data_IF_993400171400
#
_entry.id   IF_993400171400
#
_cell.length_a   1.000
_cell.length_b   1.000
_cell.length_c   1.000
_cell.angle_alpha   90.00
_cell.angle_beta   90.00
_cell.angle_gamma   90.00
#
_symmetry.space_group_name_H-M   'P 1'
#
loop_
_entity.id
_entity.type
_entity.pdbx_description
1 polymer ?
#
# COMPACT_ATOMS: atom_id res chain seq x y z
N UNK A 1 25.77 17.84 -3.30
CA UNK A 1 24.48 17.05 -2.47
C UNK A 1 24.20 17.95 -2.58
N UNK A 2 22.96 18.27 -3.63
CA UNK A 2 21.13 19.06 -3.56
C UNK A 2 20.65 18.45 -2.24
N UNK A 3 20.38 19.20 -1.43
CA UNK A 3 19.22 18.12 -0.19
C UNK A 3 17.90 19.07 -0.78
N UNK A 4 17.05 17.80 -1.47
CA UNK A 4 16.20 18.19 -2.16
C UNK A 4 15.47 18.27 -0.75
N UNK A 5 14.46 19.54 -0.48
CA UNK A 5 14.21 20.26 0.41
C UNK A 5 12.36 19.20 -0.05
N UNK A 6 12.76 18.48 1.58
CA UNK A 6 10.82 18.12 1.97
C UNK A 6 10.27 18.80 2.68
N UNK A 7 8.99 18.43 1.75
CA UNK A 7 7.75 19.09 2.47
C UNK A 7 6.89 18.91 3.65
N UNK A 8 7.31 19.57 4.67
CA UNK A 8 6.34 18.66 5.61
C UNK A 8 4.88 19.00 6.08
N UNK A 9 4.30 17.61 5.77
CA UNK A 9 2.87 17.99 5.63
C UNK A 9 2.51 17.14 6.97
N UNK A 10 0.89 17.66 6.98
CA UNK A 10 0.12 16.95 8.03
C UNK A 10 -0.54 15.57 7.40
N UNK A 11 -0.76 14.32 8.30
CA UNK A 11 -1.37 13.13 7.86
C UNK A 11 -2.24 12.95 7.16
N UNK A 12 -3.43 14.15 7.66
CA UNK A 12 -4.76 14.37 7.01
C UNK A 12 -4.30 15.24 5.43
N UNK A 13 -3.56 16.03 5.26
CA UNK A 13 -3.47 16.49 3.87
C UNK A 13 -2.99 15.89 3.17
N UNK A 14 -2.11 14.87 3.43
CA UNK A 14 -1.38 13.83 2.53
C UNK A 14 -2.95 12.40 2.20
N UNK A 15 -3.50 12.16 2.98
CA UNK A 15 -4.35 10.99 2.71
C UNK A 15 -5.21 11.68 2.21
N UNK A 16 -5.64 12.86 2.00
CA UNK A 16 -7.00 13.50 1.31
C UNK A 16 -6.94 13.87 -0.24
N UNK A 17 -5.06 14.37 -0.51
CA UNK A 17 -4.92 13.94 -2.10
C UNK A 17 -3.47 13.80 -1.72
N UNK A 18 -2.78 12.36 -1.77
CA UNK A 18 -1.45 11.86 -2.40
C UNK A 18 -0.98 11.74 -3.52
N UNK A 19 -1.84 12.58 -4.55
CA UNK A 19 -1.89 12.69 -6.19
C UNK A 19 -1.11 13.90 -6.00
N UNK A 20 -0.93 15.03 -5.27
CA UNK A 20 -0.67 16.13 -5.00
C UNK A 20 0.73 16.33 -4.99
N UNK A 21 1.21 15.30 -4.05
CA UNK A 21 2.26 15.06 -3.98
C UNK A 21 3.27 14.23 -4.37
N UNK A 22 2.78 13.72 -5.57
CA UNK A 22 3.55 12.32 -6.17
C UNK A 22 4.80 12.97 -6.76
N UNK A 23 6.18 11.98 -6.73
CA UNK A 23 7.27 12.09 -6.76
C UNK A 23 8.17 13.15 -6.06
N UNK A 24 7.29 13.84 -4.97
CA UNK A 24 7.90 14.79 -4.03
C UNK A 24 8.32 14.09 -2.94
N UNK A 25 8.98 14.66 -1.99
CA UNK A 25 9.67 14.21 -0.70
C UNK A 25 8.99 15.12 0.08
N UNK A 26 8.17 14.19 1.03
CA UNK A 26 7.69 14.58 2.04
C UNK A 26 7.69 13.81 3.57
N UNK A 27 7.69 14.85 4.68
CA UNK A 27 7.85 13.92 5.76
C UNK A 27 6.55 14.19 6.60
N UNK A 28 6.59 13.84 7.61
CA UNK A 28 5.12 13.95 8.40
C UNK A 28 5.62 14.33 9.54
N UNK A 29 5.52 15.10 10.21
CA UNK A 29 6.01 15.56 11.30
C UNK A 29 5.36 14.14 13.09
N UNK A 30 4.57 13.82 12.52
CA UNK A 30 4.06 12.84 13.81
C UNK A 30 4.16 11.82 13.71
N UNK A 31 4.27 10.70 14.64
CA UNK A 31 4.26 9.13 14.32
C UNK A 31 3.30 8.82 13.80
N UNK A 32 3.23 7.98 12.74
CA UNK A 32 1.83 7.19 12.35
C UNK A 32 1.50 6.03 13.82
N UNK A 33 0.63 5.76 14.39
CA UNK A 33 0.18 5.09 14.99
C UNK A 33 0.01 3.65 14.95
N UNK A 34 0.04 2.17 15.27
CA UNK A 34 -0.29 1.43 14.60
C UNK A 34 -0.63 0.76 15.45
N UNK A 35 -1.61 -0.22 15.81
CA UNK A 35 -2.03 -1.54 16.73
C UNK A 35 -2.44 -1.11 17.82
N UNK A 36 -3.51 -0.09 17.77
CA UNK A 36 -5.04 0.53 18.36
C UNK A 36 -5.89 0.01 17.97
N UNK A 37 -6.05 -0.79 16.67
CA UNK A 37 -7.24 -1.75 16.23
C UNK A 37 -6.79 -1.92 14.93
N UNK A 38 -7.58 -2.89 14.25
CA UNK A 38 -7.31 -3.68 12.89
C UNK A 38 -8.15 -2.60 12.01
N UNK A 39 -9.00 -1.96 12.35
CA UNK A 39 -9.92 -0.82 11.58
C UNK A 39 -8.93 0.36 11.01
N UNK A 40 -8.67 1.03 12.00
CA UNK A 40 -7.43 1.86 12.33
C UNK A 40 -6.32 1.48 11.58
N UNK A 41 -5.77 0.43 11.66
CA UNK A 41 -4.32 -0.15 10.76
C UNK A 41 -4.95 -0.08 9.01
N UNK A 42 -5.89 -0.56 9.26
CA UNK A 42 -6.51 -0.37 7.43
C UNK A 42 -6.48 0.81 6.89
N UNK A 43 -6.81 1.82 7.84
CA UNK A 43 -7.17 3.08 7.04
C UNK A 43 -5.78 3.71 6.75
N UNK A 44 -4.79 3.42 7.76
CA UNK A 44 -3.09 3.97 7.74
C UNK A 44 -3.09 3.11 6.64
N UNK A 45 -2.92 1.76 6.17
CA UNK A 45 -2.23 0.98 5.27
C UNK A 45 -2.99 1.13 3.98
N UNK A 46 -4.22 1.68 4.16
CA UNK A 46 -4.92 2.49 2.96
C UNK A 46 -4.02 3.43 2.40
N UNK A 47 -4.05 4.87 3.07
CA UNK A 47 -3.27 6.09 3.19
C UNK A 47 -1.90 5.28 2.18
N UNK A 48 -0.85 4.47 3.32
CA UNK A 48 -0.02 3.99 2.97
C UNK A 48 0.13 3.49 1.17
N UNK A 49 -0.43 2.65 1.05
CA UNK A 49 -1.13 2.00 -0.19
C UNK A 49 -1.01 3.08 -1.54
N UNK A 50 -1.79 4.14 -1.26
CA UNK A 50 -1.95 5.32 -2.11
C UNK A 50 -1.07 5.92 -2.21
N UNK A 51 -0.03 6.88 -1.18
CA UNK A 51 0.97 6.70 -1.41
C UNK A 51 2.39 6.39 -1.91
N UNK A 52 2.24 5.05 -2.09
CA UNK A 52 3.19 4.15 -2.85
C UNK A 52 2.66 4.08 -4.17
N UNK A 53 1.20 4.28 -4.46
CA UNK A 53 1.04 3.97 -5.76
C UNK A 53 1.35 4.90 -6.57
N UNK A 54 1.58 6.34 -5.95
CA UNK A 54 2.07 7.46 -6.22
C UNK A 54 3.11 8.29 -6.37
N UNK A 55 3.92 7.30 -5.95
CA UNK A 55 5.34 7.42 -5.22
C UNK A 55 5.73 8.14 -4.96
N UNK A 56 5.51 8.73 -4.13
CA UNK A 56 5.45 9.69 -3.15
C UNK A 56 7.10 9.35 -2.01
N UNK A 57 8.10 10.22 -1.99
CA UNK A 57 8.84 10.12 -0.96
C UNK A 57 8.34 10.49 0.05
N UNK A 58 8.01 9.66 1.04
CA UNK A 58 7.38 9.74 2.09
C UNK A 58 8.28 9.06 3.51
N UNK A 59 8.92 10.03 4.34
CA UNK A 59 9.97 9.95 5.52
C UNK A 59 8.57 9.77 7.05
N UNK A 60 8.38 8.84 7.17
CA UNK A 60 7.54 8.87 8.51
C UNK A 60 8.28 8.40 9.59
N UNK A 61 7.41 8.31 10.80
CA UNK A 61 8.22 7.54 12.05
C UNK A 61 7.02 6.58 12.44
N UNK A 62 7.14 5.32 12.96
CA UNK A 62 6.41 4.17 13.54
C UNK A 62 6.12 4.26 14.78
N UNK A 63 4.74 4.43 15.30
CA UNK A 63 4.49 3.84 17.02
C UNK A 63 3.56 2.31 16.80
N UNK A 64 4.06 1.61 17.67
CA UNK A 64 3.59 0.46 17.62
C UNK A 64 3.10 -0.36 16.70
N UNK A 65 2.95 -1.82 16.32
CA UNK A 65 3.11 -2.57 15.32
C UNK A 65 1.51 -2.92 14.65
N UNK A 66 1.56 -2.75 12.99
CA UNK A 66 -0.07 -3.30 12.44
C UNK A 66 -0.11 -4.78 13.11
N UNK A 67 -1.37 -4.54 13.37
CA UNK A 67 -2.53 -5.96 13.88
C UNK A 67 -2.53 -7.17 12.93
N UNK A 68 -1.80 -6.62 11.58
CA UNK A 68 -1.66 -8.56 10.41
C UNK A 68 -0.43 -8.54 10.51
N UNK A 69 0.09 -9.54 10.17
CA UNK A 69 1.27 -9.82 9.40
C UNK A 69 2.12 -9.29 8.38
N UNK A 70 3.27 -9.29 8.96
CA UNK A 70 4.42 -8.50 7.72
C UNK A 70 4.23 -8.30 6.32
N UNK A 71 4.71 -9.79 5.69
CA UNK A 71 4.03 -9.81 4.25
C UNK A 71 2.77 -9.21 4.03
N UNK A 72 1.66 -8.85 4.76
CA UNK A 72 0.54 -7.80 4.31
C UNK A 72 0.69 -6.31 3.67
N UNK A 73 1.83 -5.98 4.18
CA UNK A 73 2.48 -4.80 3.99
C UNK A 73 3.52 -4.04 4.15
N UNK A 74 4.56 -5.47 3.52
CA UNK A 74 6.18 -5.50 3.94
C UNK A 74 5.99 -5.15 1.83
N UNK A 75 5.06 -4.83 1.12
CA UNK A 75 5.38 -3.81 -0.35
C UNK A 75 5.27 -2.46 -0.34
N UNK A 76 4.33 -1.79 0.68
CA UNK A 76 4.08 -0.37 1.30
C UNK A 76 5.32 -0.04 1.48
N UNK A 77 5.16 1.45 1.40
CA UNK A 77 6.54 2.45 1.94
C UNK A 77 6.79 2.08 3.58
N UNK A 78 8.03 1.66 3.63
CA UNK A 78 8.28 1.22 5.32
C UNK A 78 8.35 2.71 5.89
N UNK A 79 8.48 2.93 7.48
CA UNK A 79 8.91 3.81 8.01
C UNK A 79 10.48 3.83 7.86
N UNK A 80 10.88 5.17 8.62
CA UNK A 80 12.42 5.53 8.52
C UNK A 80 12.90 5.26 10.16
N UNK A 81 12.16 5.56 10.77
CA UNK A 81 11.97 5.33 12.12
C UNK A 81 11.08 4.58 13.02
N UNK A 82 11.52 4.35 14.17
CA UNK A 82 10.78 3.25 15.31
C UNK A 82 10.57 4.26 16.48
N UNK A 83 9.69 4.65 17.06
CA UNK A 83 9.50 5.33 18.52
C UNK A 83 10.26 4.28 19.44
N UNK A 84 9.88 3.34 20.04
CA UNK A 84 9.75 2.41 20.81
C UNK A 84 11.21 1.62 20.20
N UNK A 85 11.90 0.86 21.08
CA UNK A 85 12.81 -0.64 20.59
C UNK A 85 12.43 -1.75 19.85
N UNK A 86 10.88 -2.20 19.82
CA UNK A 86 9.96 -2.98 19.53
C UNK A 86 9.58 -2.15 18.07
N UNK A 87 8.86 -1.35 18.33
CA UNK A 87 9.32 -0.61 16.76
C UNK A 87 10.45 -0.26 15.38
N UNK A 88 11.18 0.17 16.34
CA UNK A 88 12.38 0.20 15.48
C UNK A 88 12.70 -1.57 14.80
N UNK A 89 13.16 -2.42 15.81
CA UNK A 89 12.90 -3.72 15.18
C UNK A 89 12.52 -3.95 14.18
N UNK A 90 10.96 -3.58 14.18
CA UNK A 90 9.81 -3.95 13.53
C UNK A 90 10.05 -3.00 11.82
N UNK A 91 10.62 -1.40 12.26
CA UNK A 91 11.08 -0.82 11.06
C UNK A 91 12.22 -1.64 10.25
N UNK A 92 13.01 -2.25 11.01
CA UNK A 92 14.10 -2.70 10.42
C UNK A 92 13.56 -3.90 9.75
N UNK A 93 12.72 -4.81 9.85
CA UNK A 93 11.86 -5.44 9.18
C UNK A 93 10.95 -5.29 8.17
N UNK A 94 10.27 -4.31 7.85
CA UNK A 94 9.90 -4.16 6.95
C UNK A 94 10.82 -3.45 6.33
N UNK A 95 11.59 -2.28 6.23
CA UNK A 95 12.38 -1.93 5.07
C UNK A 95 13.78 -3.26 4.37
N UNK A 96 14.00 -4.18 4.95
CA UNK A 96 14.52 -5.53 4.65
C UNK A 96 13.19 -5.68 3.38
N UNK A 97 12.31 -6.11 4.00
CA UNK A 97 11.47 -7.37 2.89
C UNK A 97 10.62 -5.87 1.77
N UNK A 98 11.25 -4.88 1.97
CA UNK A 98 10.05 -3.63 1.41
C UNK A 98 10.81 -3.53 0.00
N UNK A 99 10.50 -3.73 -1.50
CA UNK A 99 10.32 -3.53 -2.71
C UNK A 99 9.82 -2.89 -3.24
N UNK A 100 10.01 -1.44 -3.63
CA UNK A 100 8.92 -0.98 -4.61
C UNK A 100 8.73 -1.88 -5.87
N UNK A 101 7.45 -2.08 -6.10
CA UNK A 101 7.17 -3.17 -7.45
C UNK A 101 6.92 -4.70 -7.07
N UNK A 102 7.09 -5.07 -5.95
CA UNK A 102 6.93 -6.22 -5.29
C UNK A 102 5.64 -6.96 -5.08
N UNK A 103 4.72 -6.13 -5.49
CA UNK A 103 2.88 -6.41 -5.46
C UNK A 103 2.11 -5.41 -5.85
N UNK A 104 1.91 -5.11 -7.07
CA UNK A 104 1.10 -4.20 -7.70
C UNK A 104 -0.16 -4.93 -8.75
N UNK A 105 -0.84 -4.16 -8.78
CA UNK A 105 -1.87 -4.17 -10.13
C UNK A 105 -1.59 -2.96 -11.57
N UNK A 106 -2.01 -3.64 -12.66
CA UNK A 106 -2.06 -2.83 -13.87
C UNK A 106 -3.71 -3.17 -14.81
N UNK A 107 -4.26 -1.63 -14.59
CA UNK A 107 -5.25 -2.05 -15.38
C UNK A 107 -5.35 -1.72 -17.04
N UNK A 108 -5.30 -2.44 -17.91
CA UNK A 108 -5.56 -2.67 -19.06
C UNK A 108 -6.88 -2.84 -19.93
N UNK A 109 -6.97 -2.49 -21.33
CA UNK A 109 -8.68 -2.74 -21.81
C UNK A 109 -8.98 -3.91 -21.43
N UNK A 110 -10.44 -4.29 -20.73
CA UNK A 110 -11.04 -5.41 -20.65
C UNK A 110 -10.09 -6.41 -19.21
N UNK A 111 -9.14 -5.86 -18.75
CA UNK A 111 -8.30 -6.65 -17.93
C UNK A 111 -7.32 -6.18 -17.14
N UNK A 112 -7.37 -6.59 -15.87
CA UNK A 112 -5.97 -6.30 -15.00
C UNK A 112 -5.35 -7.28 -14.49
N UNK A 113 -3.82 -6.86 -14.81
CA UNK A 113 -2.86 -8.04 -14.56
C UNK A 113 -2.49 -7.12 -13.16
N UNK A 114 -2.03 -8.64 -11.99
CA UNK A 114 -1.54 -8.44 -11.05
C UNK A 114 0.27 -9.17 -10.52
N UNK A 115 0.67 -8.99 -10.40
CA UNK A 115 2.10 -9.33 -10.10
C UNK A 115 2.44 -9.07 -9.20
N UNK A 116 2.98 -10.57 -7.81
CA UNK A 116 3.12 -10.56 -6.52
C UNK A 116 4.17 -11.06 -6.62
N UNK A 117 5.33 -10.76 -6.29
CA UNK A 117 7.07 -11.12 -6.05
C UNK A 117 7.55 -10.79 -4.30
N UNK A 118 6.25 -10.56 -3.64
CA UNK A 118 7.05 -10.33 -2.03
C UNK A 118 7.34 -11.23 -1.58
N UNK A 119 8.96 -11.25 -0.52
CA UNK A 119 9.48 -12.17 -0.01
C UNK A 119 8.30 -13.46 0.69
N UNK A 120 8.85 -14.95 0.66
CA UNK A 120 8.19 -15.62 1.91
C UNK A 120 7.46 -16.38 0.79
N UNK A 121 7.09 -16.27 -0.55
CA UNK A 121 6.34 -17.04 -1.33
C UNK A 121 7.16 -16.78 -2.90
N UNK A 122 6.36 -17.49 -3.64
CA UNK A 122 6.96 -18.02 -5.13
C UNK A 122 5.86 -16.65 -6.06
N UNK A 123 6.87 -16.71 -6.72
CA UNK A 123 6.58 -14.96 -7.83
C UNK A 123 5.19 -15.81 -8.27
N UNK A 124 4.15 -15.00 -8.58
CA UNK A 124 2.95 -15.14 -9.13
C UNK A 124 2.78 -14.13 -10.51
N UNK A 125 1.75 -14.29 -11.16
CA UNK A 125 1.07 -13.32 -11.73
C UNK A 125 0.13 -13.89 -12.38
N UNK A 126 -1.07 -13.12 -11.83
CA UNK A 126 -2.07 -13.29 -11.95
C UNK A 126 -3.56 -12.42 -13.40
N UNK A 127 -3.91 -12.80 -13.61
CA UNK A 127 -4.95 -11.94 -14.93
C UNK A 127 -6.40 -12.12 -14.48
N UNK A 128 -6.61 -10.97 -14.35
CA UNK A 128 -8.47 -10.94 -13.97
C UNK A 128 -8.55 -10.24 -15.08
N UNK A 129 -9.58 -11.06 -16.31
CA UNK A 129 -10.36 -10.73 -17.22
C UNK A 129 -12.49 -10.25 -16.99
N UNK A 130 -12.61 -11.27 -16.54
CA UNK A 130 -13.84 -11.31 -16.06
C UNK A 130 -14.11 -10.26 -14.37
N UNK A 131 -15.12 -9.18 -14.49
CA UNK A 131 -14.96 -8.36 -13.34
C UNK A 131 -13.75 -7.37 -12.95
N UNK A 132 -12.82 -7.37 -14.24
CA UNK A 132 -11.61 -6.57 -13.71
C UNK A 132 -12.48 -4.99 -13.47
N UNK A 133 -13.23 -4.39 -13.76
CA UNK A 133 -14.13 -2.80 -13.52
C UNK A 133 -14.06 -3.18 -12.04
N UNK A 134 -14.88 -4.32 -11.33
CA UNK A 134 -15.61 -4.58 -10.23
C UNK A 134 -14.57 -5.06 -9.75
N UNK A 135 -12.72 -5.36 -9.89
CA UNK A 135 -11.87 -5.33 -9.00
C UNK A 135 -11.25 -3.77 -8.82
N UNK A 136 -10.92 -2.86 -9.90
CA UNK A 136 -10.44 -1.90 -9.68
C UNK A 136 -11.05 -0.86 -9.11
N UNK A 137 -12.43 -1.31 -9.17
CA UNK A 137 -13.30 -0.72 -7.83
C UNK A 137 -13.04 -0.56 -6.59
N UNK A 138 -13.45 -1.77 -6.19
CA UNK A 138 -12.97 -2.54 -4.64
C UNK A 138 -11.69 -1.65 -4.27
N UNK A 139 -10.72 -2.13 -5.40
CA UNK A 139 -9.46 -1.63 -4.76
C UNK A 139 -8.82 -0.16 -5.06
N UNK A 140 -9.81 0.82 -5.56
CA UNK A 140 -9.88 1.84 -5.54
C UNK A 140 -11.00 2.41 -4.35
N UNK A 141 -11.48 2.04 -3.55
CA UNK A 141 -12.46 2.36 -3.06
C UNK A 141 -12.12 3.48 -1.81
N UNK A 142 -12.26 4.32 -1.36
CA UNK A 142 -11.76 4.99 -0.42
C UNK A 142 -12.08 5.17 0.81
N UNK A 143 -13.18 4.54 1.80
CA UNK A 143 -13.48 3.81 2.59
C UNK A 143 -13.24 2.52 2.84
N UNK A 144 -12.93 1.83 2.35
CA UNK A 144 -12.72 0.17 2.29
C UNK A 144 -14.07 -0.58 2.61
N UNK A 145 -15.31 0.10 2.51
CA UNK A 145 -16.15 -0.96 2.36
C UNK A 145 -16.96 -1.08 0.92
N UNK A 146 -16.49 -2.85 0.83
CA UNK A 146 -17.38 -2.77 0.14
C UNK A 146 -18.76 -2.98 -0.44
N UNK A 147 -19.30 -2.61 -1.74
CA UNK A 147 -20.96 -3.03 -1.79
C UNK A 147 -21.65 -4.65 -1.67
N UNK A 148 -22.76 -4.64 -0.97
CA UNK A 148 -23.00 -5.48 -0.91
C UNK A 148 -22.81 -6.89 -2.18
N UNK A 149 -22.92 -6.16 -3.18
CA UNK A 149 -23.47 -6.69 -4.66
C UNK A 149 -21.74 -7.51 -4.79
N UNK A 150 -20.38 -6.91 -4.06
CA UNK A 150 -19.11 -7.34 -4.30
C UNK A 150 -18.68 -8.42 -3.11
N UNK A 151 -19.65 -8.92 -2.35
CA UNK A 151 -19.11 -9.76 -1.39
C UNK A 151 -18.18 -11.18 -2.11
N UNK A 152 -18.95 -11.78 -2.90
CA UNK A 152 -17.98 -13.03 -3.39
C UNK A 152 -16.72 -12.44 -4.06
N UNK A 153 -16.52 -11.39 -4.63
CA UNK A 153 -15.12 -10.29 -5.03
C UNK A 153 -14.17 -10.28 -4.10
N UNK A 154 -14.68 -10.20 -2.77
CA UNK A 154 -13.82 -10.03 -1.44
C UNK A 154 -13.39 -10.99 -1.06
N UNK A 155 -14.71 -12.24 -0.82
CA UNK A 155 -14.11 -13.50 -0.74
C UNK A 155 -12.83 -14.03 -1.37
N UNK A 156 -13.45 -14.19 -2.63
CA UNK A 156 -12.20 -14.15 -3.16
C UNK A 156 -10.77 -14.12 -3.78
N UNK A 157 -11.18 -12.42 -3.55
CA UNK A 157 -9.57 -11.52 -3.25
C UNK A 157 -9.08 -11.96 -1.61
N UNK A 158 -9.66 -12.72 -0.66
CA UNK A 158 -8.92 -12.34 0.45
C UNK A 158 -8.22 -13.92 -0.02
N UNK A 159 -9.34 -15.21 -0.05
CA UNK A 159 -8.66 -16.09 -0.44
C UNK A 159 -7.31 -16.55 -1.35
N UNK A 160 -7.25 -15.50 -2.37
CA UNK A 160 -6.01 -15.06 -3.05
C UNK A 160 -4.87 -14.42 -2.46
N UNK A 161 -5.02 -14.12 -1.42
CA UNK A 161 -3.84 -12.96 -0.52
C UNK A 161 -4.07 -11.49 -1.47
N UNK A 162 -4.90 -11.40 -2.14
CA UNK A 162 -5.19 -9.94 -2.87
C UNK A 162 -6.32 -9.36 -1.73
N UNK A 163 -7.07 -9.57 -0.90
CA UNK A 163 -7.47 -8.26 0.23
C UNK A 163 -7.44 -9.01 1.65
N UNK A 164 -7.31 -8.02 2.26
CA UNK A 164 -7.53 -8.26 3.50
C UNK A 164 -8.90 -7.52 4.79
N UNK A 165 -9.39 -8.20 5.31
CA UNK A 165 -10.80 -8.04 5.85
C UNK A 165 -10.65 -7.12 7.37
N UNK A 166 -11.11 -6.54 7.95
CA UNK A 166 -11.48 -5.78 9.11
C UNK A 166 -12.25 -5.47 9.93
N UNK A 167 -13.06 -5.29 10.64
CA UNK A 167 -14.35 -4.63 11.24
C UNK A 167 -15.26 -4.36 10.04
N UNK A 168 -15.19 -5.30 9.40
CA UNK A 168 -15.91 -5.05 8.13
C UNK A 168 -15.78 -3.88 7.10
N UNK A 169 -14.60 -3.93 6.90
CA UNK A 169 -13.56 -2.92 5.79
C UNK A 169 -12.80 -3.94 5.26
N UNK A 170 -12.44 -3.71 4.03
CA UNK A 170 -11.62 -4.00 3.20
C UNK A 170 -10.69 -3.52 2.56
N UNK A 171 -9.46 -4.24 2.53
CA UNK A 171 -8.41 -3.39 2.14
C UNK A 171 -7.72 -4.23 1.09
N UNK A 172 -7.90 -3.89 -0.45
CA UNK A 172 -7.05 -4.73 -2.02
C UNK A 172 -5.34 -4.44 -1.25
N UNK A 173 -4.76 -5.47 -1.41
CA UNK A 173 -3.16 -5.24 -0.84
C UNK A 173 -2.58 -5.00 -2.40
N UNK A 174 -2.25 -5.38 -3.67
CA UNK A 174 -1.71 -4.65 -4.55
C UNK A 174 -2.13 -3.02 -4.38
N UNK A 175 -0.78 -1.87 -4.68
CA UNK A 175 -1.62 -1.02 -4.87
C UNK A 175 -1.41 -0.57 -6.91
N UNK A 176 -2.16 -0.10 -7.43
CA UNK A 176 -1.90 0.55 -8.58
C UNK A 176 -0.68 0.89 -9.00
N UNK A 177 -0.13 0.10 -10.06
CA UNK A 177 1.50 0.56 -11.07
C UNK A 177 1.16 1.97 -11.45
N UNK A 178 0.98 3.07 -11.46
CA UNK A 178 1.42 4.46 -11.86
C UNK A 178 2.26 4.81 -12.26
N UNK A 179 3.28 4.84 -11.55
CA UNK A 179 5.04 4.71 -12.02
C UNK A 179 5.58 3.52 -12.29
N UNK A 180 6.04 3.89 -13.63
CA UNK A 180 7.04 2.03 -14.11
C UNK A 180 8.61 3.41 -13.47
N UNK A 181 9.40 2.35 -12.84
CA UNK A 181 10.52 2.43 -11.92
C UNK A 181 11.90 2.57 -12.98
N UNK A 182 11.45 1.94 -14.74
CA UNK A 182 12.58 1.83 -15.71
C UNK A 182 11.96 2.84 -16.68
N UNK A 183 12.66 3.42 -17.24
CA UNK A 183 12.61 4.49 -18.31
C UNK A 183 12.93 3.20 -19.29
N UNK A 184 11.66 3.69 -20.22
CA UNK A 184 11.90 2.27 -21.49
C UNK A 184 12.69 2.99 -22.40
N UNK A 185 13.98 2.21 -22.58
CA UNK A 185 15.19 2.69 -23.28
C UNK A 185 14.65 1.29 -24.62
N UNK A 186 14.03 1.83 -25.30
CA UNK A 186 13.84 1.03 -26.75
C UNK A 186 15.16 1.32 -27.25
N UNK A 187 15.73 0.17 -27.16
CA UNK A 187 17.21 -0.63 -27.72
C UNK A 187 16.48 -1.21 -29.07
#
# INVERSE_FOLDING_TARGET
>A
MTTATSAVISFDALRDDPAAYRLHAVELPEPLRFGQSPAQDLDLLRMLRAVTSHAVRLRWTLRGQPSFPLHTYSHLLPPCLGVEFDDVAHTVAWARDYRYGSFYYRRGPGLVTIKDVRPGQPASRMVIEDGADRFERLAESVDGRPEAVDAELVADAVEAGLAVEAAGRTLVLPFRMRHWPVPYLAV
#
